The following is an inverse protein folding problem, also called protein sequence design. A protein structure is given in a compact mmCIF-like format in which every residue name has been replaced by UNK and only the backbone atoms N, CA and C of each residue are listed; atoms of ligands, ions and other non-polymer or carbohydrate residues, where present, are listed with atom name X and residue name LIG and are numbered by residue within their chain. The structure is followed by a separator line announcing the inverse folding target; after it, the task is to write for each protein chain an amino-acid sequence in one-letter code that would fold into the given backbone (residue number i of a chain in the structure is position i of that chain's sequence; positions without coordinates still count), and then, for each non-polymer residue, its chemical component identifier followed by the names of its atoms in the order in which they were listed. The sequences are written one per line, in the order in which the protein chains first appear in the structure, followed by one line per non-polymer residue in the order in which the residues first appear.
data_IF_869564139814
#
_entry.id   IF_869564139814
#
_cell.length_a   1.000
_cell.length_b   1.000
_cell.length_c   1.000
_cell.angle_alpha   90.00
_cell.angle_beta   90.00
_cell.angle_gamma   90.00
#
_symmetry.space_group_name_H-M   'P 1'
#
loop_
_entity.id
_entity.type
_entity.pdbx_description
1 polymer ?
#
# COMPACT_ATOMS: atom_id res chain seq x y z
N UNK A 1 -0.86 -5.53 -8.37
CA UNK A 1 -0.73 -4.57 -7.83
C UNK A 1 0.53 -4.50 -6.19
N UNK A 2 -0.09 -5.46 -5.54
CA UNK A 2 0.78 -6.02 -4.42
C UNK A 2 2.17 -6.24 -4.18
N UNK A 3 2.22 -7.16 -4.89
CA UNK A 3 3.33 -8.02 -5.17
C UNK A 3 4.63 -6.87 -5.54
N UNK A 4 4.40 -5.93 -6.50
CA UNK A 4 4.96 -4.79 -7.14
C UNK A 4 5.68 -3.99 -5.92
N UNK A 5 4.63 -3.74 -4.98
CA UNK A 5 4.88 -2.84 -3.74
C UNK A 5 5.93 -3.43 -3.06
N UNK A 6 5.89 -4.55 -3.19
CA UNK A 6 6.39 -5.29 -1.87
C UNK A 6 8.19 -5.62 -2.81
N UNK A 7 8.09 -5.77 -3.81
CA UNK A 7 9.60 -5.48 -4.33
C UNK A 7 10.02 -4.62 -4.18
N UNK A 8 9.45 -3.20 -4.62
CA UNK A 8 9.65 -1.89 -4.48
C UNK A 8 10.28 -1.93 -3.29
N UNK A 9 9.57 -1.96 -2.27
CA UNK A 9 10.19 -1.88 -0.88
C UNK A 9 11.49 -2.44 -0.58
N UNK A 10 11.76 -3.93 -0.98
CA UNK A 10 12.43 -4.46 -1.14
C UNK A 10 14.02 -4.06 -1.65
N UNK A 11 13.64 -3.38 -2.96
CA UNK A 11 14.65 -2.56 -3.44
C UNK A 11 14.89 -1.36 -3.34
N UNK A 12 14.29 -0.27 -2.39
CA UNK A 12 14.47 0.38 -1.92
C UNK A 12 14.89 0.34 -0.79
N UNK A 13 15.07 -0.49 0.22
CA UNK A 13 15.60 -1.22 1.50
C UNK A 13 17.26 -1.63 0.93
N UNK A 14 17.12 -2.29 0.00
CA UNK A 14 18.63 -2.38 -0.66
C UNK A 14 19.84 -1.20 -1.19
N UNK A 15 18.62 -0.72 -1.77
CA UNK A 15 19.59 0.84 -2.62
C UNK A 15 19.33 1.51 -0.98
N UNK A 16 19.08 1.96 -0.37
CA UNK A 16 19.01 2.59 0.81
C UNK A 16 20.42 2.37 1.74
N UNK A 17 20.43 1.12 1.92
CA UNK A 17 21.61 -0.04 2.78
C UNK A 17 22.44 0.39 1.99
N UNK A 18 22.86 0.30 0.40
CA UNK A 18 24.00 0.20 -0.11
C UNK A 18 24.81 1.76 -0.30
N UNK A 19 23.77 2.84 -0.55
CA UNK A 19 24.26 3.88 -0.47
C UNK A 19 24.68 4.51 0.43
N UNK A 20 24.04 4.38 2.14
CA UNK A 20 24.43 4.94 3.30
C UNK A 20 25.77 4.34 3.57
N UNK A 21 26.41 2.62 3.33
CA UNK A 21 26.67 1.93 4.02
C UNK A 21 28.26 2.73 2.76
N UNK A 22 28.17 3.22 1.72
CA UNK A 22 29.11 3.63 0.89
C UNK A 22 29.45 5.23 1.38
N UNK A 23 28.53 5.70 1.65
CA UNK A 23 28.70 7.30 1.94
C UNK A 23 29.74 7.49 3.74
N UNK A 24 29.38 6.26 4.35
CA UNK A 24 29.59 6.04 5.37
C UNK A 24 30.94 5.30 5.24
N UNK A 25 31.43 4.66 4.57
CA UNK A 25 32.83 4.25 4.17
C UNK A 25 33.51 5.22 3.63
N UNK A 26 33.46 6.02 2.64
CA UNK A 26 33.60 7.33 2.08
C UNK A 26 34.25 8.52 3.00
N UNK A 27 33.58 8.70 4.31
CA UNK A 27 33.76 9.70 4.88
C UNK A 27 34.57 8.99 5.92
N UNK A 28 34.60 7.64 6.40
CA UNK A 28 35.78 6.95 7.43
C UNK A 28 37.09 7.41 6.68
N UNK A 29 37.25 6.66 5.05
CA UNK A 29 38.45 6.68 4.27
C UNK A 29 38.76 8.18 4.54
N UNK A 30 38.29 8.89 4.71
CA UNK A 30 38.54 10.46 4.43
C UNK A 30 39.44 10.72 5.53
N UNK A 31 39.62 10.01 6.99
CA UNK A 31 39.68 10.57 7.86
C UNK A 31 38.73 10.94 9.36
N UNK A 32 37.49 11.08 8.66
CA UNK A 32 36.26 11.20 9.80
C UNK A 32 35.57 10.01 10.59
N UNK A 33 36.05 10.63 12.21
CA UNK A 33 35.74 9.79 13.01
C UNK A 33 34.02 9.90 13.09
N UNK A 34 33.85 8.38 12.86
CA UNK A 34 32.02 7.91 12.96
C UNK A 34 31.90 7.15 14.23
N UNK A 35 31.34 7.56 14.78
CA UNK A 35 30.59 7.07 16.53
C UNK A 35 29.74 5.61 15.85
N UNK A 36 29.43 4.99 15.14
CA UNK A 36 29.39 3.97 14.68
C UNK A 36 29.89 3.32 13.38
N UNK A 37 29.73 1.70 13.34
CA UNK A 37 30.23 0.99 12.11
C UNK A 37 29.27 1.36 11.00
N UNK A 38 29.87 1.53 9.68
CA UNK A 38 29.53 1.71 8.42
C UNK A 38 28.36 0.96 8.15
N UNK A 39 28.41 -0.05 8.56
CA UNK A 39 27.27 -1.15 8.01
C UNK A 39 26.04 -0.67 9.23
N UNK A 40 25.90 0.10 10.38
CA UNK A 40 24.72 0.60 10.72
C UNK A 40 24.10 1.54 10.04
N UNK A 41 24.80 2.36 9.23
CA UNK A 41 23.88 3.66 8.90
C UNK A 41 23.30 3.16 7.55
N UNK A 42 23.60 1.75 6.77
CA UNK A 42 22.86 1.00 5.89
C UNK A 42 21.99 0.56 6.15
N UNK A 43 21.88 -0.05 7.79
CA UNK A 43 20.87 -1.05 8.03
C UNK A 43 19.61 -0.03 8.71
N UNK A 44 19.82 1.19 9.51
CA UNK A 44 19.14 2.30 9.91
C UNK A 44 18.57 2.61 8.76
N UNK A 45 19.07 2.82 7.22
CA UNK A 45 18.41 3.10 6.26
C UNK A 45 17.77 2.83 5.61
N UNK A 46 17.82 1.29 5.49
CA UNK A 46 16.78 0.22 4.98
C UNK A 46 15.75 0.19 5.90
N UNK A 47 15.86 -0.10 7.29
CA UNK A 47 14.22 -0.09 8.40
C UNK A 47 13.64 0.89 8.34
N UNK A 48 14.37 2.12 8.73
CA UNK A 48 13.35 3.15 8.55
C UNK A 48 12.54 4.07 7.43
N UNK A 49 13.32 3.37 6.55
CA UNK A 49 12.14 3.13 4.73
C UNK A 49 11.18 1.98 4.68
N UNK A 50 11.99 0.87 5.21
CA UNK A 50 10.98 -0.59 4.81
C UNK A 50 10.31 -0.83 5.55
N UNK A 51 10.32 -0.50 6.86
CA UNK A 51 9.48 -1.50 7.80
C UNK A 51 8.31 -0.62 8.06
N UNK A 52 7.99 1.12 8.38
CA UNK A 52 6.74 1.45 7.63
C UNK A 52 6.29 1.74 6.85
N UNK A 53 6.82 1.67 5.48
CA UNK A 53 5.98 0.92 4.20
C UNK A 53 5.28 -0.51 4.36
N UNK A 54 6.31 -1.11 4.78
CA UNK A 54 5.67 -2.92 4.98
C UNK A 54 3.95 -2.42 5.52
N UNK A 55 4.44 -2.00 6.98
CA UNK A 55 3.48 -1.85 7.77
C UNK A 55 2.03 -1.18 7.46
N UNK A 56 2.46 -0.31 6.73
CA UNK A 56 1.10 0.34 5.99
C UNK A 56 0.81 -0.50 5.03
N UNK A 57 1.02 -1.06 3.85
CA UNK A 57 0.82 -1.67 2.78
C UNK A 57 0.20 -2.82 3.39
N UNK A 58 -0.02 -3.38 4.84
CA UNK A 58 -0.24 -4.79 5.61
C UNK A 58 -1.68 -3.84 5.88
N UNK A 59 -1.70 -2.98 6.73
CA UNK A 59 -3.00 -2.38 7.36
C UNK A 59 -3.63 -1.80 6.28
N UNK A 60 -3.20 -1.79 5.00
CA UNK A 60 -4.31 -0.42 4.18
C UNK A 60 -4.77 -1.90 3.41
N UNK A 61 -4.17 -3.14 3.29
CA UNK A 61 -4.66 -4.67 2.33
C UNK A 61 -5.55 -5.06 3.35
N UNK A 62 -5.56 -5.41 4.61
CA UNK A 62 -6.22 -5.51 5.65
C UNK A 62 -7.91 -4.72 5.90
N UNK A 63 -7.34 -3.62 4.95
CA UNK A 63 -8.57 -2.41 5.71
C UNK A 63 -9.59 -2.50 3.91
N UNK A 64 -8.87 -2.31 3.09
CA UNK A 64 -9.12 -1.90 1.90
C UNK A 64 -10.41 -2.03 1.08
N UNK A 65 -10.29 -3.61 1.38
CA UNK A 65 -11.78 -4.26 0.26
C UNK A 65 -12.76 -4.07 1.39
N UNK A 66 -12.77 -4.32 2.51
CA UNK A 66 -14.14 -3.48 3.72
C UNK A 66 -14.70 -2.51 3.26
N UNK A 67 -13.63 -1.29 3.43
CA UNK A 67 -14.14 0.23 3.35
C UNK A 67 -14.14 0.65 2.05
N UNK A 68 -13.77 -0.40 0.54
CA UNK A 68 -14.38 0.09 -0.87
C UNK A 68 -16.09 -0.64 -0.76
N UNK A 69 -15.90 -1.92 0.47
CA UNK A 69 -17.40 -2.82 -0.61
C UNK A 69 -18.48 -1.59 0.30
N UNK A 70 -17.96 -1.44 2.05
CA UNK A 70 -19.03 -0.54 2.14
C UNK A 70 -19.26 0.85 1.81
N UNK A 71 -18.67 1.39 0.84
CA UNK A 71 -18.77 2.26 0.36
C UNK A 71 -19.62 2.23 -1.26
N UNK A 72 -19.55 1.18 -1.87
CA UNK A 72 -20.62 0.78 -2.50
C UNK A 72 -21.54 0.85 -1.83
N UNK A 73 -22.11 -0.64 -1.19
CA UNK A 73 -23.48 -1.18 -0.57
C UNK A 73 -24.16 0.12 0.24
N UNK A 74 -23.46 1.37 0.44
CA UNK A 74 -24.02 2.54 1.05
C UNK A 74 -24.48 3.37 0.28
N UNK A 75 -24.12 3.28 -1.09
CA UNK A 75 -25.12 3.67 -2.62
C UNK A 75 -25.98 2.95 -2.74
N UNK A 76 -25.95 1.57 -3.03
CA UNK A 76 -27.78 0.91 -3.35
C UNK A 76 -29.05 1.71 -2.45
N UNK A 77 -29.83 1.65 -3.27
CA UNK A 77 -31.33 1.93 -2.99
C UNK A 77 -31.77 1.09 -1.74
N UNK A 78 -32.56 1.47 -0.85
CA UNK A 78 -32.66 0.77 0.58
C UNK A 78 -33.53 -0.51 0.24
N UNK A 79 -34.11 -0.56 -0.83
CA UNK A 79 -34.76 -1.60 -1.19
C UNK A 79 -33.52 -2.90 -1.95
N UNK A 80 -32.41 -2.66 -2.31
CA UNK A 80 -31.28 -3.74 -2.55
C UNK A 80 -31.86 -5.36 -1.70
N UNK A 81 -31.96 -4.86 -0.25
CA UNK A 81 -32.06 -6.26 0.98
C UNK A 81 -32.63 -5.49 1.84
N UNK A 82 -33.32 -6.26 2.94
CA UNK A 82 -34.14 -5.72 3.92
C UNK A 82 -32.89 -5.76 4.95
N UNK A 83 -32.69 -4.76 5.79
CA UNK A 83 -32.19 -3.72 6.77
C UNK A 83 -31.67 -4.81 7.84
N UNK A 84 -30.62 -5.42 8.04
CA UNK A 84 -30.43 -6.16 9.24
C UNK A 84 -30.07 -7.78 8.39
N UNK A 85 -30.76 -7.84 7.21
CA UNK A 85 -30.59 -9.13 6.67
C UNK A 85 -28.84 -9.28 6.21
N UNK A 86 -28.11 -9.72 7.36
CA UNK A 86 -26.56 -10.13 6.60
C UNK A 86 -26.46 -11.07 5.75
N UNK A 87 -27.34 -12.27 5.45
CA UNK A 87 -27.68 -13.21 4.20
C UNK A 87 -27.33 -12.55 3.28
N UNK A 88 -28.75 -11.70 2.79
CA UNK A 88 -28.81 -11.17 1.92
C UNK A 88 -27.72 -10.12 1.22
N UNK A 89 -27.16 -9.17 1.99
CA UNK A 89 -26.35 -8.16 1.69
C UNK A 89 -25.26 -9.22 1.35
N UNK A 90 -24.49 -10.36 2.26
CA UNK A 90 -23.72 -10.73 2.03
C UNK A 90 -24.04 -11.39 0.30
N UNK A 91 -24.96 -12.13 -0.15
CA UNK A 91 -25.62 -12.53 -1.36
C UNK A 91 -25.35 -11.23 -2.60
N UNK A 92 -25.45 -10.12 -2.40
CA UNK A 92 -25.57 -8.60 -3.35
C UNK A 92 -24.12 -8.39 -2.88
N UNK A 93 -23.29 -8.40 -2.26
CA UNK A 93 -21.86 -8.26 -2.09
C UNK A 93 -21.17 -9.50 -3.07
N UNK A 94 -21.34 -10.33 -3.22
CA UNK A 94 -20.68 -10.95 -3.70
C UNK A 94 -21.33 -11.68 -5.48
N UNK A 95 -22.51 -11.22 -5.69
CA UNK A 95 -22.96 -10.58 -6.83
C UNK A 95 -22.31 -9.64 -7.46
N UNK A 96 -22.01 -8.42 -6.79
CA UNK A 96 -21.43 -7.03 -6.79
C UNK A 96 -19.87 -7.42 -7.72
N UNK A 97 -19.14 -8.36 -6.64
CA UNK A 97 -17.47 -8.68 -6.81
C UNK A 97 -17.70 -9.51 -8.42
N UNK A 98 -18.79 -10.57 -8.71
CA UNK A 98 -18.51 -11.56 -9.58
C UNK A 98 -18.88 -10.63 -11.04
N UNK A 99 -19.82 -9.78 -10.59
CA UNK A 99 -19.88 -8.71 -12.35
C UNK A 99 -19.10 -7.92 -12.40
N UNK A 100 -18.14 -7.14 -11.32
CA UNK A 100 -16.83 -6.51 -11.49
C UNK A 100 -15.91 -7.41 -11.94
N UNK A 101 -15.75 -8.49 -11.44
CA UNK A 101 -14.54 -9.58 -12.51
C UNK A 101 -14.87 -9.94 -13.57
N UNK A 102 -16.06 -9.27 -14.20
CA UNK A 102 -16.96 -9.49 -15.98
C UNK A 102 -17.68 -10.81 -15.84
N UNK A 103 -17.77 -11.62 -14.21
CA UNK A 103 -18.51 -12.59 -14.37
C UNK A 103 -19.55 -12.31 -14.84
N UNK A 104 -20.88 -12.44 -15.22
CA UNK A 104 -22.24 -11.98 -15.69
C UNK A 104 -23.55 -13.29 -15.74
N UNK A 105 -24.11 -13.92 -14.56
CA UNK A 105 -25.11 -14.96 -14.75
C UNK A 105 -26.54 -13.83 -14.85
N UNK A 106 -27.17 -14.44 -15.39
CA UNK A 106 -28.29 -14.40 -16.26
C UNK A 106 -28.74 -12.98 -16.76
N UNK A 107 -29.35 -12.32 -16.43
CA UNK A 107 -29.65 -11.00 -16.79
C UNK A 107 -29.76 -9.64 -15.74
N UNK A 108 -28.51 -9.63 -15.37
CA UNK A 108 -28.13 -8.66 -14.18
C UNK A 108 -28.83 -7.15 -14.37
N UNK A 109 -28.98 -6.42 -13.00
CA UNK A 109 -30.22 -5.23 -13.45
C UNK A 109 -28.85 -3.86 -13.49
N UNK A 110 -29.22 -2.74 -14.11
CA UNK A 110 -28.44 -1.85 -14.41
C UNK A 110 -28.15 -1.09 -12.81
N UNK A 111 -28.82 -1.07 -11.73
CA UNK A 111 -28.08 -1.03 -10.54
C UNK A 111 -27.04 -1.84 -9.96
N UNK A 112 -26.95 -3.53 -10.34
CA UNK A 112 -25.94 -4.19 -10.11
C UNK A 112 -24.56 -3.69 -10.96
N UNK A 113 -25.11 -3.56 -11.86
CA UNK A 113 -24.01 -3.35 -13.08
C UNK A 113 -22.97 -1.91 -12.94
N UNK A 114 -24.15 -0.61 -12.29
CA UNK A 114 -23.81 0.11 -11.68
C UNK A 114 -22.73 0.00 -10.74
N UNK A 115 -23.17 -1.21 -9.54
CA UNK A 115 -22.52 -0.69 -8.32
C UNK A 115 -21.10 -1.52 -8.94
N UNK A 116 -20.72 -2.52 -9.71
CA UNK A 116 -19.85 -3.06 -10.12
C UNK A 116 -18.83 -1.97 -10.65
N UNK A 117 -19.20 -1.59 -11.81
CA UNK A 117 -18.59 -0.10 -11.75
C UNK A 117 -17.51 0.53 -10.96
N UNK A 118 -18.72 1.01 -9.74
CA UNK A 118 -18.32 1.43 -9.06
C UNK A 118 -17.27 0.84 -7.96
N UNK A 119 -17.07 -0.33 -7.95
CA UNK A 119 -16.09 -1.27 -7.26
C UNK A 119 -14.71 -1.08 -7.96
N UNK A 120 -14.92 -1.13 -9.37
CA UNK A 120 -13.58 -1.21 -10.17
C UNK A 120 -13.10 0.56 -10.02
N UNK A 121 -13.39 1.45 -10.23
CA UNK A 121 -13.33 2.19 -10.33
C UNK A 121 -12.47 2.64 -8.85
N UNK A 122 -13.69 2.47 -7.44
CA UNK A 122 -13.24 2.73 -6.35
C UNK A 122 -11.96 2.34 -6.17
N UNK A 123 -11.56 0.60 -6.94
CA UNK A 123 -10.38 -0.13 -6.62
C UNK A 123 -9.35 0.46 -7.47
N UNK A 124 -9.53 0.99 -8.18
CA UNK A 124 -8.16 1.17 -9.06
C UNK A 124 -7.89 2.90 -8.11
N UNK A 125 -8.59 3.69 -7.90
CA UNK A 125 -8.22 4.64 -7.49
C UNK A 125 -7.45 4.85 -5.99
N UNK A 126 -8.22 3.46 -5.37
CA UNK A 126 -7.29 2.83 -4.22
C UNK A 126 -6.01 2.36 -4.39
N UNK A 127 -5.92 1.69 -5.27
CA UNK A 127 -4.67 1.08 -6.16
C UNK A 127 -3.73 2.01 -5.98
N UNK A 128 -4.18 3.41 -7.10
CA UNK A 128 -2.92 4.24 -7.19
C UNK A 128 -2.73 5.41 -5.83
N UNK A 129 -3.43 5.36 -4.95
CA UNK A 129 -3.33 6.24 -3.38
C UNK A 129 -2.32 4.93 -2.81
N UNK A 130 -2.44 3.98 -2.42
CA UNK A 130 -1.50 3.34 -2.13
C UNK A 130 -0.23 3.15 -2.70
N UNK A 131 0.35 2.96 -3.86
CA UNK A 131 1.14 3.19 -4.62
C UNK A 131 1.80 4.44 -4.13
N UNK A 132 1.47 5.98 -4.29
CA UNK A 132 1.41 7.28 -4.18
C UNK A 132 2.09 6.94 -2.48
N UNK A 133 1.43 6.25 -1.80
CA UNK A 133 1.82 6.54 -0.24
C UNK A 133 2.82 5.67 0.10
N UNK A 134 3.03 4.57 -0.53
CA UNK A 134 4.06 3.92 -0.36
C UNK A 134 5.61 4.28 -0.75
N UNK A 135 5.60 5.19 -1.76
CA UNK A 135 6.38 5.62 -2.60
C UNK A 135 7.16 6.78 -1.66
N UNK A 136 5.68 7.54 -1.23
CA UNK A 136 6.18 8.84 -0.13
C UNK A 136 6.66 8.23 1.17
N UNK A 137 6.13 7.58 1.55
CA UNK A 137 6.81 6.88 2.88
C UNK A 137 8.29 6.28 2.88
N UNK A 138 8.36 5.71 1.41
CA UNK A 138 10.23 4.97 1.57
C UNK A 138 10.53 6.81 0.98
N UNK A 139 10.56 7.27 0.18
CA UNK A 139 11.65 8.59 -0.13
C UNK A 139 11.61 9.31 0.94
N UNK A 140 10.41 9.66 1.90
CA UNK A 140 10.77 10.23 3.34
C UNK A 140 11.79 9.56 4.31
N UNK A 141 11.24 8.41 4.41
CA UNK A 141 12.31 7.30 5.09
C UNK A 141 13.89 7.40 4.86
N UNK A 142 14.03 6.86 3.31
CA UNK A 142 15.96 7.54 2.84
C UNK A 142 16.20 8.64 3.04
N UNK A 143 15.45 9.70 2.91
CA UNK A 143 15.84 11.37 3.10
C UNK A 143 16.13 11.37 4.53
N UNK A 144 15.61 10.78 5.36
CA UNK A 144 15.74 11.06 7.14
C UNK A 144 17.09 10.66 6.97
N UNK A 145 17.44 9.00 6.66
CA UNK A 145 18.42 8.16 6.34
C UNK A 145 19.52 9.27 6.43
N UNK A 146 19.47 9.25 4.77
CA UNK A 146 21.18 10.29 4.69
C UNK A 146 20.68 11.29 5.15
N UNK A 147 19.83 12.10 5.96
CA UNK A 147 20.16 13.34 6.45
C UNK A 147 21.13 12.98 8.86
N UNK A 148 21.04 11.27 9.10
CA UNK A 148 21.83 11.03 9.51
C UNK A 148 23.16 10.87 9.37
N UNK A 149 23.77 10.95 8.28
CA UNK A 149 25.19 11.34 7.61
C UNK A 149 25.67 12.40 7.95
N UNK A 150 25.78 12.66 8.86
CA UNK A 150 26.32 14.35 9.25
C UNK A 150 28.05 13.91 10.10
N UNK A 151 28.78 14.39 9.17
CA UNK A 151 30.65 14.32 9.82
C UNK A 151 30.29 15.39 10.80
N UNK A 152 30.56 14.84 12.47
CA UNK A 152 31.40 15.41 13.31
C UNK A 152 32.83 16.23 13.10
#
# INVERSE_FOLDING_TARGET
MAGYLLLLIVIAAAAGFYVNWRAAQTLRNGGARLHSMTAFHGAYAALIAALPALLFVLAWLALRDGAIMAIVTGGLPDAAYPAGDVGAQSLVQSEIRSLASGSVFGAPSDTMLAAADRLNRLSDIADGLLALAVVSILGFGLWRARRSIAPQ
#
